data_IF_395018690826
#
_entry.id   IF_395018690826
#
_cell.length_a   1.000
_cell.length_b   1.000
_cell.length_c   1.000
_cell.angle_alpha   90.00
_cell.angle_beta   90.00
_cell.angle_gamma   90.00
#
_symmetry.space_group_name_H-M   'P 1'
#
loop_
_entity.id
_entity.type
_entity.pdbx_description
1 polymer ?
#
# COMPACT_ATOMS: atom_id res chain seq x y z
N UNK A 1 -12.65 -37.38 -11.39
CA UNK A 1 -13.15 -36.72 -10.64
C UNK A 1 -12.60 -35.03 -10.09
N UNK A 2 -12.85 -34.24 -11.38
CA UNK A 2 -12.11 -33.03 -11.79
C UNK A 2 -13.10 -31.92 -11.47
N UNK A 3 -14.21 -32.18 -11.84
CA UNK A 3 -14.96 -31.37 -12.15
C UNK A 3 -15.52 -30.61 -10.97
N UNK A 4 -15.61 -31.19 -9.93
CA UNK A 4 -15.98 -30.36 -8.57
C UNK A 4 -15.70 -29.30 -7.68
N UNK A 5 -13.86 -29.34 -8.15
CA UNK A 5 -12.70 -28.46 -7.32
C UNK A 5 -12.70 -26.88 -8.28
N UNK A 6 -13.04 -27.67 -9.78
CA UNK A 6 -13.10 -26.51 -10.84
C UNK A 6 -14.08 -25.53 -10.63
N UNK A 7 -15.48 -26.10 -10.23
CA UNK A 7 -16.69 -25.63 -9.82
C UNK A 7 -16.87 -24.60 -8.94
N UNK A 8 -16.37 -24.88 -7.71
CA UNK A 8 -15.69 -24.30 -6.29
C UNK A 8 -14.73 -23.43 -6.70
N UNK A 9 -13.45 -23.22 -7.67
CA UNK A 9 -12.96 -22.37 -8.04
C UNK A 9 -13.28 -21.14 -8.79
N UNK A 10 -14.41 -21.45 -9.90
CA UNK A 10 -15.39 -20.79 -10.85
C UNK A 10 -16.09 -20.16 -9.90
N UNK A 11 -16.42 -20.67 -8.92
CA UNK A 11 -17.71 -19.89 -8.25
C UNK A 11 -17.29 -18.74 -7.38
N UNK A 12 -16.40 -19.23 -6.94
CA UNK A 12 -15.40 -18.17 -6.04
C UNK A 12 -14.57 -17.25 -6.30
N UNK A 13 -13.69 -17.37 -7.53
CA UNK A 13 -13.15 -16.34 -8.31
C UNK A 13 -14.40 -15.43 -8.47
N UNK A 14 -13.55 -14.15 -7.62
CA UNK A 14 -14.68 -13.15 -7.94
C UNK A 14 -14.23 -12.49 -9.21
N UNK A 15 -15.24 -11.92 -10.25
CA UNK A 15 -15.32 -11.60 -11.39
C UNK A 15 -14.96 -10.38 -11.14
N UNK A 16 -13.70 -10.24 -12.20
CA UNK A 16 -13.42 -9.12 -11.97
C UNK A 16 -11.47 -9.09 -12.45
N UNK A 17 -11.18 -7.93 -12.82
CA UNK A 17 -9.44 -8.38 -12.92
C UNK A 17 -8.83 -8.37 -11.49
N UNK A 18 -8.30 -9.47 -11.18
CA UNK A 18 -7.60 -9.06 -10.33
C UNK A 18 -6.14 -8.64 -10.67
N UNK A 19 -5.89 -7.83 -10.44
CA UNK A 19 -4.82 -7.07 -10.78
C UNK A 19 -3.97 -7.06 -9.34
N UNK A 20 -2.65 -7.92 -9.25
CA UNK A 20 -2.20 -8.01 -8.27
C UNK A 20 -1.12 -5.98 -8.10
N UNK A 21 -1.19 -5.87 -7.02
CA UNK A 21 -0.89 -4.46 -6.32
C UNK A 21 0.78 -4.62 -6.53
N UNK A 22 0.95 -4.90 -7.50
CA UNK A 22 2.77 -5.08 -7.62
C UNK A 22 3.32 -4.76 -9.40
N UNK A 23 2.54 -3.64 -10.08
CA UNK A 23 3.09 -3.71 -11.11
C UNK A 23 2.59 -2.02 -11.59
N UNK A 24 3.33 -1.04 -11.17
CA UNK A 24 2.86 0.55 -11.12
C UNK A 24 2.10 0.79 -12.41
N UNK A 25 1.03 1.43 -12.53
CA UNK A 25 0.56 1.59 -13.56
C UNK A 25 1.49 2.26 -14.54
N UNK A 26 0.83 1.91 -15.94
CA UNK A 26 1.55 1.58 -17.01
C UNK A 26 2.08 3.67 -17.75
N UNK A 27 1.22 4.57 -16.74
CA UNK A 27 1.45 6.02 -16.96
C UNK A 27 1.71 6.23 -16.15
N UNK A 28 2.90 7.37 -16.70
CA UNK A 28 4.44 7.78 -15.69
C UNK A 28 3.71 8.69 -15.26
N UNK A 29 3.69 8.62 -13.65
CA UNK A 29 3.46 9.77 -12.76
C UNK A 29 4.06 10.56 -12.37
N UNK A 30 3.63 11.80 -12.76
CA UNK A 30 4.08 12.66 -12.25
C UNK A 30 4.50 13.70 -11.21
N UNK A 31 3.89 13.05 -10.25
CA UNK A 31 4.08 13.68 -9.07
C UNK A 31 3.43 12.30 -8.18
N UNK A 32 4.70 11.64 -6.78
CA UNK A 32 4.20 10.33 -6.14
C UNK A 32 3.65 11.58 -5.16
N UNK A 33 2.49 10.82 -4.66
CA UNK A 33 2.26 10.88 -3.82
C UNK A 33 2.48 10.36 -2.44
N UNK A 34 3.09 11.02 -2.14
CA UNK A 34 4.32 10.88 -0.86
C UNK A 34 3.94 12.39 0.13
N UNK A 35 3.49 12.26 1.22
CA UNK A 35 3.26 13.59 2.59
C UNK A 35 4.04 12.94 3.53
N UNK A 36 3.82 14.68 4.08
CA UNK A 36 5.21 14.85 5.32
C UNK A 36 5.06 14.09 6.75
N UNK A 37 3.24 13.51 6.77
CA UNK A 37 2.37 12.90 7.70
C UNK A 37 2.65 11.53 7.13
N UNK A 38 2.81 10.98 6.43
CA UNK A 38 2.95 9.87 6.07
C UNK A 38 4.15 9.11 6.89
N UNK A 39 5.86 9.80 6.33
CA UNK A 39 6.52 9.79 6.83
C UNK A 39 6.69 10.07 8.01
N UNK A 40 6.32 10.74 8.27
CA UNK A 40 6.50 11.38 10.79
C UNK A 40 5.55 10.34 10.65
N UNK A 41 4.41 9.98 10.38
CA UNK A 41 3.65 8.76 10.86
C UNK A 41 4.64 7.13 11.27
N UNK A 42 5.14 6.92 9.86
CA UNK A 42 6.24 5.91 10.26
C UNK A 42 7.67 6.11 10.70
N UNK A 43 7.86 7.21 10.65
CA UNK A 43 9.18 7.32 11.27
C UNK A 43 8.96 7.02 13.14
N UNK A 44 8.07 7.42 13.41
CA UNK A 44 7.56 7.79 14.86
C UNK A 44 7.38 5.98 15.21
N UNK A 45 7.30 5.35 14.49
CA UNK A 45 7.35 4.14 14.79
C UNK A 45 8.38 3.37 14.42
N UNK A 46 9.61 3.61 13.66
CA UNK A 46 10.95 3.34 13.99
C UNK A 46 12.05 4.04 14.35
N UNK A 47 11.88 3.63 15.92
CA UNK A 47 12.95 4.34 16.86
C UNK A 47 14.59 4.03 16.47
N UNK A 48 14.88 3.13 15.38
CA UNK A 48 15.99 2.75 15.28
C UNK A 48 16.54 4.10 14.18
N UNK A 49 15.59 4.85 13.60
CA UNK A 49 16.15 6.10 12.54
C UNK A 49 15.83 7.44 13.15
N UNK A 50 17.14 7.89 13.29
CA UNK A 50 16.77 9.44 13.40
C UNK A 50 15.55 9.86 13.35
N UNK A 51 14.57 10.77 14.21
CA UNK A 51 13.84 11.49 14.13
C UNK A 51 13.34 12.53 13.03
N UNK A 52 15.15 13.32 12.94
CA UNK A 52 15.07 14.33 11.75
C UNK A 52 14.95 14.16 10.76
N UNK A 53 15.19 13.00 10.38
CA UNK A 53 15.75 12.18 8.87
C UNK A 53 14.44 12.60 7.92
N UNK A 54 13.41 12.73 8.76
CA UNK A 54 11.65 13.36 7.74
C UNK A 54 11.59 14.05 6.48
N UNK A 55 12.84 15.71 6.57
CA UNK A 55 12.91 15.91 5.43
C UNK A 55 13.79 15.29 4.02
N UNK A 56 14.56 14.41 4.60
CA UNK A 56 15.80 13.28 3.46
C UNK A 56 14.92 12.78 3.25
N UNK A 57 13.90 11.73 3.68
CA UNK A 57 13.02 10.73 3.60
C UNK A 57 11.60 11.49 2.79
N UNK A 58 11.58 12.16 2.95
CA UNK A 58 10.32 13.25 1.84
C UNK A 58 10.83 13.26 0.36
N UNK A 59 12.11 14.24 0.56
CA UNK A 59 12.87 14.29 -0.79
C UNK A 59 13.03 13.45 -1.47
N UNK A 60 13.79 12.06 -0.57
CA UNK A 60 14.16 10.86 -1.56
C UNK A 60 12.81 10.11 -2.34
N UNK A 61 11.88 10.03 -1.48
CA UNK A 61 10.51 9.57 -1.97
C UNK A 61 9.55 10.22 -2.73
N UNK A 62 9.78 11.96 -3.05
CA UNK A 62 9.22 12.43 -3.87
C UNK A 62 9.72 12.47 -5.55
N UNK A 63 10.82 11.53 -5.21
CA UNK A 63 11.50 11.50 -6.79
C UNK A 63 10.97 10.23 -7.75
N UNK A 64 10.10 10.49 -8.30
CA UNK A 64 9.18 9.23 -8.92
C UNK A 64 10.11 8.00 -9.49
N UNK A 65 11.45 7.94 -9.76
CA UNK A 65 12.63 6.63 -9.76
C UNK A 65 12.29 6.35 -8.41
N UNK A 66 12.04 6.70 -7.58
CA UNK A 66 12.66 6.01 -6.33
C UNK A 66 12.37 4.38 -6.19
N UNK A 67 11.00 4.16 -6.72
CA UNK A 67 10.33 2.70 -6.99
C UNK A 67 11.24 2.00 -7.65
N UNK A 68 12.02 2.56 -8.50
CA UNK A 68 12.98 1.31 -9.85
C UNK A 68 14.39 1.42 -9.26
N UNK A 69 14.83 2.12 -7.99
CA UNK A 69 15.82 2.06 -7.06
C UNK A 69 16.07 0.61 -6.24
N UNK A 70 15.00 1.19 -5.51
CA UNK A 70 14.25 -0.29 -4.42
C UNK A 70 15.10 0.36 -3.50
N UNK A 71 14.51 -0.40 -1.88
CA UNK A 71 14.55 0.23 -0.90
C UNK A 71 16.16 -0.50 -0.32
N UNK A 72 16.51 -0.96 -0.79
CA UNK A 72 18.37 -1.31 -0.41
C UNK A 72 19.53 -0.02 -0.78
N UNK A 73 18.82 -0.11 -2.01
CA UNK A 73 19.99 0.86 -2.98
C UNK A 73 19.80 2.13 -2.58
N UNK A 74 18.36 2.41 -2.17
CA UNK A 74 18.00 3.98 -1.58
C UNK A 74 18.49 4.01 -0.23
N UNK A 75 18.41 3.58 0.43
CA UNK A 75 18.86 3.58 2.03
C UNK A 75 20.48 3.64 2.15
N UNK A 76 21.10 3.04 1.03
CA UNK A 76 22.77 2.99 1.02
C UNK A 76 22.81 4.28 0.39
N UNK A 77 22.35 5.36 -0.24
CA UNK A 77 22.58 6.53 -1.03
C UNK A 77 21.94 7.38 0.10
N UNK A 78 21.33 7.31 1.09
CA UNK A 78 20.95 8.36 2.62
C UNK A 78 21.80 7.93 2.76
N UNK A 79 22.18 7.18 3.28
CA UNK A 79 23.93 6.72 4.35
C UNK A 79 24.69 7.56 3.70
N UNK A 80 25.02 7.27 2.82
CA UNK A 80 26.18 7.93 1.66
C UNK A 80 25.79 9.61 2.13
N UNK A 81 24.80 10.16 1.39
CA UNK A 81 24.22 11.60 1.80
C UNK A 81 23.92 12.13 3.05
N UNK A 82 24.53 11.32 4.32
CA UNK A 82 25.40 11.90 5.43
C UNK A 82 23.64 11.10 6.80
N UNK A 83 22.95 10.59 6.21
CA UNK A 83 22.02 10.15 7.04
C UNK A 83 22.75 8.94 8.07
N UNK A 84 22.80 9.43 9.43
CA UNK A 84 23.75 8.48 10.37
C UNK A 84 22.58 7.46 10.89
N UNK A 85 22.36 6.22 10.21
CA UNK A 85 21.61 5.49 10.74
C UNK A 85 22.32 4.07 10.21
N UNK A 86 21.77 2.75 11.06
CA UNK A 86 22.17 1.57 10.15
C UNK A 86 21.46 1.08 8.91
N UNK A 87 22.36 0.50 8.42
CA UNK A 87 21.30 -0.22 6.95
C UNK A 87 19.87 -0.91 6.68
N UNK A 88 19.86 -1.81 7.54
CA UNK A 88 18.59 -3.10 8.04
C UNK A 88 17.43 -1.86 8.45
N UNK A 89 17.84 -1.04 9.53
CA UNK A 89 16.46 -1.11 9.99
C UNK A 89 16.02 0.63 9.15
N UNK A 90 16.90 1.26 8.06
CA UNK A 90 16.62 1.74 7.09
C UNK A 90 16.04 1.10 5.77
N UNK A 91 16.41 0.00 5.51
CA UNK A 91 15.60 -0.75 4.46
C UNK A 91 14.53 -1.11 4.88
N UNK A 92 14.13 -1.80 5.97
CA UNK A 92 12.51 -1.61 6.82
C UNK A 92 11.58 -0.68 6.39
N UNK A 93 12.09 0.28 7.22
CA UNK A 93 11.28 1.83 7.23
C UNK A 93 11.12 2.01 5.36
N UNK A 94 12.06 2.07 4.50
CA UNK A 94 11.81 2.36 3.02
C UNK A 94 10.93 1.70 2.52
N UNK A 95 10.92 0.17 2.93
CA UNK A 95 10.29 -1.27 1.92
C UNK A 95 8.69 -0.75 2.54
N UNK A 96 8.42 -0.35 4.06
CA UNK A 96 7.28 0.19 4.46
C UNK A 96 6.65 1.36 3.46
N UNK A 97 7.50 2.72 3.73
CA UNK A 97 7.45 3.59 3.35
C UNK A 97 7.04 3.51 1.42
N UNK A 98 8.04 2.43 0.44
CA UNK A 98 7.39 2.31 -0.60
C UNK A 98 6.19 1.63 -0.83
N UNK A 99 5.59 0.67 -0.07
CA UNK A 99 4.59 0.33 0.14
C UNK A 99 3.28 0.70 -0.17
N UNK A 100 3.31 1.41 1.27
CA UNK A 100 2.36 2.81 1.43
C UNK A 100 2.19 3.57 0.01
N UNK A 101 3.27 4.26 -0.30
CA UNK A 101 3.08 4.95 -1.14
C UNK A 101 2.62 4.27 -2.54
N UNK A 102 2.99 3.42 -2.55
CA UNK A 102 2.22 2.65 -4.14
C UNK A 102 1.32 2.11 -4.03
N UNK A 103 1.02 1.67 -2.71
CA UNK A 103 -0.38 1.01 -2.02
C UNK A 103 -1.66 3.07 -2.49
N UNK A 104 -1.16 4.14 -2.21
CA UNK A 104 -1.66 5.04 -2.30
C UNK A 104 -1.92 5.57 -3.69
N UNK A 105 -0.81 5.33 -4.57
CA UNK A 105 -0.69 5.41 -6.16
C UNK A 105 -1.56 5.03 -6.74
N UNK A 106 -2.19 3.36 -6.76
CA UNK A 106 -3.40 2.79 -6.92
C UNK A 106 -4.21 3.09 -6.56
N UNK A 107 -4.50 3.70 -5.19
CA UNK A 107 -6.18 4.70 -4.96
C UNK A 107 -5.92 5.66 -5.97
N UNK A 108 -5.25 5.85 -6.02
CA UNK A 108 -5.41 7.68 -6.69
C UNK A 108 -5.62 7.24 -7.69
N UNK A 109 -5.34 6.09 -8.85
CA UNK A 109 -5.57 6.17 -10.33
C UNK A 109 -6.78 5.17 -10.03
N UNK A 110 -6.89 4.49 -9.20
CA UNK A 110 -8.34 3.72 -9.22
C UNK A 110 -9.79 4.41 -9.97
N UNK A 111 -10.27 5.58 -9.83
CA UNK A 111 -11.40 6.33 -10.11
C UNK A 111 -10.97 6.50 -11.90
N UNK A 112 -10.15 6.74 -12.55
CA UNK A 112 -9.98 6.26 -13.88
C UNK A 112 -10.45 5.53 -14.55
N UNK A 113 -10.79 4.46 -13.68
CA UNK A 113 -10.90 2.65 -14.43
C UNK A 113 -12.51 3.00 -14.33
N UNK A 114 -12.93 2.76 -15.51
CA UNK A 114 -14.79 2.70 -16.17
C UNK A 114 -15.09 1.91 -15.18
N UNK A 115 -16.47 2.99 -14.97
CA UNK A 115 -17.48 1.96 -13.93
C UNK A 115 -16.60 1.69 -12.71
N UNK A 116 -15.19 2.08 -11.98
CA UNK A 116 -15.15 1.87 -10.66
C UNK A 116 -15.88 2.66 -9.40
N UNK A 117 -16.11 1.87 -8.41
CA UNK A 117 -17.13 2.24 -7.36
C UNK A 117 -16.77 2.00 -6.16
N UNK A 118 -15.30 1.57 -6.00
CA UNK A 118 -14.69 1.94 -4.61
C UNK A 118 -13.67 0.90 -4.62
N UNK A 119 -13.06 0.85 -3.39
CA UNK A 119 -11.86 -0.12 -2.85
C UNK A 119 -11.78 -0.67 -2.03
N UNK A 120 -12.27 -2.40 -2.26
CA UNK A 120 -12.37 -3.57 -1.40
C UNK A 120 -11.02 -4.15 -0.91
N UNK A 121 -11.03 -3.95 0.23
CA UNK A 121 -9.82 -4.33 1.56
C UNK A 121 -9.99 -6.00 1.60
N UNK A 122 -8.80 -6.80 1.53
CA UNK A 122 -8.66 -7.96 1.51
C UNK A 122 -7.25 -8.68 2.78
N UNK A 123 -8.01 -8.78 3.57
CA UNK A 123 -6.79 -9.50 4.73
C UNK A 123 -5.23 -10.30 3.96
N UNK A 124 -4.34 -9.64 3.96
CA UNK A 124 -3.48 -10.50 4.03
C UNK A 124 -3.29 -11.90 4.54
N UNK A 125 -3.54 -12.17 5.47
CA UNK A 125 -3.73 -13.23 6.63
C UNK A 125 -4.91 -13.41 7.13
N UNK A 126 -5.81 -13.94 7.59
CA UNK A 126 -6.86 -14.46 8.11
C UNK A 126 -7.08 -14.65 9.52
N UNK A 127 -5.55 -14.44 9.99
CA UNK A 127 -5.49 -14.62 11.14
C UNK A 127 -4.99 -13.77 12.17
N UNK A 128 -4.27 -12.72 11.77
CA UNK A 128 -3.32 -12.24 12.81
C UNK A 128 -3.68 -10.75 12.89
N UNK A 129 -4.54 -10.29 12.74
CA UNK A 129 -5.10 -8.73 13.25
C UNK A 129 -6.75 -8.14 13.36
N UNK A 130 -7.27 -8.48 14.61
CA UNK A 130 -8.54 -7.71 14.25
C UNK A 130 -9.07 -6.64 14.39
N UNK A 131 -8.05 -5.33 13.85
CA UNK A 131 -8.31 -4.11 12.94
C UNK A 131 -8.61 -4.58 11.72
N UNK A 132 -7.62 -5.17 11.38
CA UNK A 132 -7.65 -5.64 9.86
C UNK A 132 -9.41 -6.24 9.45
N UNK A 133 -9.56 -7.36 10.07
CA UNK A 133 -10.47 -8.12 10.22
C UNK A 133 -11.85 -7.01 10.28
N UNK A 134 -11.55 -6.16 11.01
CA UNK A 134 -13.03 -5.58 11.11
C UNK A 134 -12.99 -4.51 10.02
N UNK A 135 -11.82 -3.97 9.47
CA UNK A 135 -11.74 -3.27 8.45
C UNK A 135 -12.30 -4.05 7.12
N UNK A 136 -11.80 -4.84 6.73
CA UNK A 136 -12.22 -6.10 5.94
C UNK A 136 -13.92 -6.57 5.69
N UNK A 137 -14.02 -6.47 6.82
CA UNK A 137 -15.74 -7.20 7.14
C UNK A 137 -16.47 -5.99 7.19
N UNK A 138 -16.57 -4.67 7.79
CA UNK A 138 -17.44 -3.30 7.96
C UNK A 138 -17.47 -3.32 6.04
N UNK A 139 -19.28 -2.89 6.66
CA UNK A 139 -20.03 -2.19 5.51
C UNK A 139 -20.93 -0.33 5.45
N UNK A 140 -19.17 0.47 6.14
CA UNK A 140 -19.52 1.27 6.46
C UNK A 140 -20.23 2.75 5.37
N UNK A 141 -19.84 2.30 4.24
CA UNK A 141 -20.03 3.16 2.84
C UNK A 141 -21.43 2.43 2.36
N UNK A 142 -21.90 1.66 2.62
CA UNK A 142 -23.18 0.89 2.18
C UNK A 142 -22.63 0.41 0.61
N UNK A 143 -21.77 -0.13 0.49
CA UNK A 143 -20.45 -0.21 -0.91
C UNK A 143 -20.32 -2.02 -0.79
N UNK A 144 -20.52 -2.37 0.24
CA UNK A 144 -20.61 -4.28 0.95
C UNK A 144 -19.54 -4.01 1.59
N UNK A 145 -19.17 -5.38 2.32
CA UNK A 145 -18.37 -5.40 2.77
C UNK A 145 -16.61 -5.49 2.48
N UNK A 146 -15.88 -4.06 3.70
CA UNK A 146 -14.84 -4.13 2.93
C UNK A 146 -14.44 -3.04 2.10
N UNK A 147 -15.64 -2.40 1.54
CA UNK A 147 -15.33 -1.61 0.58
C UNK A 147 -15.53 0.12 1.03
N UNK A 148 -14.74 0.46 0.29
CA UNK A 148 -14.49 1.85 0.79
C UNK A 148 -14.43 2.77 -0.37
N UNK A 149 -15.26 4.44 -0.58
CA UNK A 149 -14.82 4.95 -1.52
C UNK A 149 -13.53 5.56 -1.50
N UNK A 150 -13.17 6.01 -2.83
CA UNK A 150 -11.69 6.10 -3.16
C UNK A 150 -11.24 7.48 -1.76
N UNK A 151 -11.71 8.31 -1.75
CA UNK A 151 -11.48 9.20 -0.70
C UNK A 151 -11.58 8.85 0.73
N UNK A 152 -11.63 7.57 1.44
CA UNK A 152 -11.87 6.98 2.62
C UNK A 152 -11.88 5.87 2.49
N UNK A 153 -10.48 5.47 1.85
CA UNK A 153 -9.47 4.29 2.10
C UNK A 153 -8.83 4.46 3.28
N UNK A 154 -8.60 3.35 4.47
CA UNK A 154 -8.27 3.70 5.48
C UNK A 154 -6.55 3.51 5.30
N UNK A 155 -5.68 4.45 5.93
CA UNK A 155 -4.40 4.17 5.72
C UNK A 155 -3.72 3.02 6.55
N UNK A 156 -2.74 3.14 6.48
CA UNK A 156 -2.22 1.31 7.31
C UNK A 156 -2.46 1.60 8.97
N UNK A 157 -2.59 0.47 9.50
CA UNK A 157 -3.05 0.40 11.06
C UNK A 157 -2.09 0.39 11.54
N UNK A 158 -1.01 -0.39 11.42
CA UNK A 158 0.74 -0.70 11.81
C UNK A 158 1.71 0.08 11.30
N UNK A 159 1.51 1.42 11.63
CA UNK A 159 3.07 2.30 11.52
C UNK A 159 4.32 1.56 11.55
N UNK A 160 5.22 1.49 10.61
CA UNK A 160 6.78 1.13 10.38
C UNK A 160 6.09 -0.41 10.36
N UNK A 161 5.21 -1.05 10.01
CA UNK A 161 5.06 -2.20 9.44
C UNK A 161 4.34 -2.47 7.95
N UNK A 162 4.45 -3.62 7.06
CA UNK A 162 3.90 -4.11 5.92
C UNK A 162 2.23 -3.79 6.37
N UNK A 163 1.63 -3.17 5.68
CA UNK A 163 0.17 -3.31 5.44
C UNK A 163 -0.50 -4.28 5.76
N UNK A 164 -1.53 -4.84 6.40
CA UNK A 164 -1.70 -5.97 6.94
C UNK A 164 -3.08 -6.55 5.64
N UNK A 165 -3.52 -5.32 4.82
CA UNK A 165 -4.33 -5.97 3.96
C UNK A 165 -4.09 -5.76 2.40
N UNK A 166 -4.42 -6.20 1.39
CA UNK A 166 -4.34 -5.80 -0.10
C UNK A 166 -6.00 -4.92 -0.20
N UNK A 167 -5.51 -4.22 -1.29
CA UNK A 167 -6.46 -3.56 -2.02
C UNK A 167 -7.14 -3.95 -3.47
N UNK A 168 -8.49 -4.21 -3.70
CA UNK A 168 -9.04 -4.25 -5.12
C UNK A 168 -9.90 -3.21 -5.17
N UNK A 169 -10.05 -2.53 -6.89
CA UNK A 169 -10.69 -1.70 -7.56
C UNK A 169 -11.99 -2.66 -7.34
N UNK A 170 -13.15 -1.98 -7.46
CA UNK A 170 -14.39 -2.78 -7.25
C UNK A 170 -15.22 -1.63 -8.76
N UNK A 171 -15.52 -2.97 -9.33
CA UNK A 171 -15.93 -2.06 -10.69
C UNK A 171 -17.36 -2.62 -10.78
N UNK A 172 -18.46 -1.50 -11.03
CA UNK A 172 -20.14 -2.10 -11.11
C UNK A 172 -20.28 -2.94 -12.73
N UNK A 173 -20.74 -3.83 -12.55
CA UNK A 173 -20.99 -4.72 -13.93
C UNK A 173 -22.46 -4.16 -14.42
#
# INVERSE_FOLDING_TARGET
MAYLLDYIKSRWAPKGSVVTAGVPPEQRIEQVPVTPELIQRNLAASPAIPQDSGAMLYAALSDPFFIQTGPRVLAQQLIANGLNCELEPLVKLLTVLTQDVTRQMYIDAAPSRDGAIGIQLFPVSPEHDAKIAVLCSTDMHGLGKGVYPFHAVPANPTPGQTCGFYIRVVIKE
#
